data_IF_410093891449
#
_entry.id   IF_410093891449
#
_cell.length_a   1.000
_cell.length_b   1.000
_cell.length_c   1.000
_cell.angle_alpha   90.00
_cell.angle_beta   90.00
_cell.angle_gamma   90.00
#
_symmetry.space_group_name_H-M   'P 1'
#
loop_
_entity.id
_entity.type
_entity.pdbx_description
1 polymer ?
#
# COMPACT_ATOMS: atom_id res chain seq x y z
N UNK A 1 -29.13 34.06 -35.91
CA UNK A 1 -29.76 35.39 -35.69
C UNK A 1 -31.11 35.79 -35.84
N UNK A 2 -32.09 35.99 -35.07
CA UNK A 2 -33.46 36.22 -34.65
C UNK A 2 -34.21 35.18 -35.45
N UNK A 3 -35.49 34.77 -34.57
CA UNK A 3 -36.35 35.29 -33.12
C UNK A 3 -37.22 34.13 -33.18
N UNK A 4 -37.72 33.29 -32.18
CA UNK A 4 -38.91 33.42 -31.82
C UNK A 4 -40.14 33.83 -32.07
N UNK A 5 -41.03 32.73 -31.56
CA UNK A 5 -42.04 32.62 -30.59
C UNK A 5 -43.25 33.02 -31.43
N UNK A 6 -44.50 32.43 -30.84
CA UNK A 6 -45.20 31.61 -28.95
C UNK A 6 -46.39 31.88 -29.04
N UNK A 7 -46.97 30.07 -28.72
CA UNK A 7 -48.18 30.05 -28.07
C UNK A 7 -49.42 30.32 -29.01
N UNK A 8 -50.68 29.70 -28.71
CA UNK A 8 -52.00 29.32 -27.86
C UNK A 8 -52.70 28.49 -27.58
N UNK A 9 -52.63 27.90 -26.59
CA UNK A 9 -54.16 27.41 -25.95
C UNK A 9 -55.79 27.20 -26.79
N UNK A 10 -55.94 25.18 -26.73
CA UNK A 10 -57.21 25.25 -25.84
C UNK A 10 -57.57 24.17 -25.01
N UNK A 11 -57.63 23.96 -24.04
CA UNK A 11 -57.99 22.60 -23.54
C UNK A 11 -58.77 21.82 -24.25
N UNK A 12 -58.66 20.47 -23.36
CA UNK A 12 -59.76 19.31 -23.34
C UNK A 12 -59.55 18.24 -21.93
N UNK A 13 -60.32 18.88 -20.79
CA UNK A 13 -59.52 17.70 -19.98
C UNK A 13 -60.52 16.74 -20.39
N UNK A 14 -59.89 15.42 -20.05
CA UNK A 14 -60.28 14.10 -19.99
C UNK A 14 -59.34 13.20 -18.71
N UNK A 15 -59.62 12.76 -18.00
CA UNK A 15 -59.32 12.02 -17.14
C UNK A 15 -58.51 10.95 -17.46
N UNK A 16 -57.27 10.31 -17.41
CA UNK A 16 -56.50 9.25 -17.62
C UNK A 16 -56.26 9.39 -16.27
N UNK A 17 -56.38 8.62 -15.80
CA UNK A 17 -55.94 8.14 -14.16
C UNK A 17 -54.62 7.39 -14.82
N UNK A 18 -53.85 7.85 -13.98
CA UNK A 18 -52.49 7.45 -13.81
C UNK A 18 -52.12 5.79 -13.20
N UNK A 19 -52.35 4.87 -14.32
CA UNK A 19 -52.11 3.26 -14.43
C UNK A 19 -49.90 3.80 -13.56
N UNK A 20 -49.95 4.37 -12.79
CA UNK A 20 -48.44 4.17 -12.40
C UNK A 20 -47.99 2.49 -13.23
N UNK A 21 -47.35 2.07 -14.03
CA UNK A 21 -46.73 0.37 -14.16
C UNK A 21 -45.58 0.83 -13.01
N UNK A 22 -45.62 -0.42 -12.31
CA UNK A 22 -44.76 -0.85 -11.44
C UNK A 22 -43.39 -0.86 -12.23
N UNK A 23 -42.59 -0.15 -11.98
CA UNK A 23 -41.36 -0.46 -12.12
C UNK A 23 -40.60 -1.90 -11.24
N UNK A 24 -40.70 -2.58 -12.22
CA UNK A 24 -39.75 -4.08 -12.09
C UNK A 24 -38.88 -3.56 -11.24
N UNK A 25 -38.80 -3.95 -9.86
CA UNK A 25 -37.79 -3.98 -8.80
C UNK A 25 -36.53 -4.86 -9.67
N UNK A 26 -35.99 -3.71 -10.06
CA UNK A 26 -34.39 -4.69 -10.37
C UNK A 26 -33.38 -4.48 -8.99
N UNK A 27 -33.50 -5.46 -8.65
CA UNK A 27 -32.48 -5.77 -7.21
C UNK A 27 -31.44 -4.49 -7.42
N UNK A 28 -31.24 -4.14 -6.00
CA UNK A 28 -29.99 -3.04 -5.96
C UNK A 28 -28.48 -3.80 -5.67
N UNK A 29 -28.84 -5.12 -5.56
CA UNK A 29 -27.40 -5.88 -5.08
C UNK A 29 -27.63 -6.41 -6.57
N UNK A 30 -26.88 -5.79 -7.69
CA UNK A 30 -25.37 -6.75 -8.26
C UNK A 30 -24.17 -6.45 -8.02
N UNK A 31 -24.15 -6.48 -6.92
CA UNK A 31 -22.60 -6.88 -6.73
C UNK A 31 -21.98 -7.61 -7.84
N UNK A 32 -21.42 -6.91 -8.91
CA UNK A 32 -20.61 -7.44 -9.78
C UNK A 32 -19.39 -7.35 -8.99
N UNK A 33 -18.69 -9.04 -8.69
CA UNK A 33 -17.45 -9.16 -8.49
C UNK A 33 -16.71 -8.06 -9.21
N UNK A 34 -15.83 -7.13 -8.56
CA UNK A 34 -14.64 -6.17 -9.08
C UNK A 34 -13.79 -7.06 -8.98
N UNK A 35 -13.37 -7.02 -10.48
CA UNK A 35 -12.70 -7.76 -11.01
C UNK A 35 -11.21 -7.74 -10.32
N UNK A 36 -10.63 -9.01 -10.16
CA UNK A 36 -9.09 -8.77 -9.58
C UNK A 36 -8.29 -8.54 -9.69
N UNK A 37 -8.16 -7.94 -11.26
CA UNK A 37 -7.29 -6.80 -11.82
C UNK A 37 -7.59 -5.69 -11.57
N UNK A 38 -8.52 -4.99 -10.99
CA UNK A 38 -8.44 -3.38 -10.95
C UNK A 38 -7.88 -3.13 -9.14
N UNK A 39 -7.44 -4.18 -8.09
CA UNK A 39 -7.01 -4.31 -7.37
C UNK A 39 -5.39 -3.40 -7.69
N UNK A 40 -5.36 -2.13 -7.18
CA UNK A 40 -3.96 -1.19 -7.34
C UNK A 40 -2.82 -2.51 -6.32
N UNK A 41 -2.03 -2.87 -6.51
CA UNK A 41 -0.82 -3.56 -6.29
C UNK A 41 0.32 -2.36 -6.02
N UNK A 42 0.18 -2.47 -4.64
CA UNK A 42 0.93 -0.97 -4.57
C UNK A 42 2.46 -1.49 -3.84
N UNK A 43 3.28 -0.89 -4.52
CA UNK A 43 4.52 -1.79 -4.53
C UNK A 43 5.47 -0.61 -3.37
N UNK A 44 6.71 -0.71 -3.03
CA UNK A 44 7.68 -0.11 -2.58
C UNK A 44 7.47 0.65 -1.49
N UNK A 45 6.20 0.11 -0.61
CA UNK A 45 5.75 1.59 0.21
C UNK A 45 6.80 1.01 1.69
N UNK A 46 6.78 2.41 2.49
CA UNK A 46 7.17 2.44 3.67
C UNK A 46 6.67 2.34 4.52
N UNK A 47 5.88 1.39 5.53
CA UNK A 47 5.51 2.37 6.94
C UNK A 47 5.96 2.56 7.59
N UNK A 48 5.44 3.69 8.10
CA UNK A 48 6.11 4.25 9.53
C UNK A 48 5.21 3.58 10.56
N UNK A 49 5.75 2.78 11.84
CA UNK A 49 5.10 2.32 13.13
C UNK A 49 5.99 3.21 14.21
N UNK A 50 6.87 4.30 13.69
CA UNK A 50 7.39 5.10 14.66
C UNK A 50 6.98 5.80 15.80
N UNK A 51 7.65 6.16 17.08
CA UNK A 51 6.30 6.96 17.95
C UNK A 51 6.96 7.90 18.41
N UNK A 52 8.77 7.81 18.73
CA UNK A 52 9.27 9.07 19.20
C UNK A 52 10.49 9.51 18.24
N UNK A 53 10.64 10.91 18.33
CA UNK A 53 11.89 11.59 17.76
C UNK A 53 13.22 11.11 17.27
N UNK A 54 13.02 9.97 18.20
CA UNK A 54 14.42 9.32 17.51
C UNK A 54 14.18 7.95 16.23
N UNK A 55 13.11 7.44 16.63
CA UNK A 55 12.25 6.60 15.69
C UNK A 55 11.69 7.15 14.89
N UNK A 56 11.31 8.00 14.16
CA UNK A 56 11.22 9.10 13.21
C UNK A 56 12.22 9.94 12.38
N UNK A 57 13.51 10.30 13.60
CA UNK A 57 14.80 10.49 12.28
C UNK A 57 15.56 9.52 11.93
N UNK A 58 15.29 8.12 12.56
CA UNK A 58 15.89 6.62 11.67
C UNK A 58 14.87 6.42 11.00
N UNK A 59 13.57 6.49 10.66
CA UNK A 59 12.75 6.59 9.78
C UNK A 59 13.18 7.11 8.97
N UNK A 60 13.07 8.79 8.91
CA UNK A 60 13.44 9.37 7.53
C UNK A 60 14.73 9.42 6.92
N UNK A 61 15.97 9.40 7.61
CA UNK A 61 17.25 8.98 7.39
C UNK A 61 16.82 7.43 6.10
N UNK A 62 16.15 6.42 6.70
CA UNK A 62 16.51 5.28 6.30
C UNK A 62 15.56 5.38 5.01
N UNK A 63 14.48 5.96 4.83
CA UNK A 63 13.80 6.13 3.75
C UNK A 63 14.44 7.05 2.41
N UNK A 64 14.82 7.67 3.44
CA UNK A 64 15.71 8.92 2.18
C UNK A 64 17.30 8.08 1.64
N UNK A 65 17.86 7.21 2.35
CA UNK A 65 18.80 5.83 1.81
C UNK A 65 18.35 5.47 1.05
N UNK A 66 17.43 4.50 0.96
CA UNK A 66 16.34 3.88 0.06
C UNK A 66 16.37 4.50 -1.32
N UNK A 67 15.51 5.80 -1.25
CA UNK A 67 15.29 6.01 -2.48
C UNK A 67 16.33 7.00 -2.84
N UNK A 68 17.62 7.00 -2.69
CA UNK A 68 19.02 7.63 -2.82
C UNK A 68 19.58 6.58 -3.56
N UNK A 69 19.56 5.64 -3.02
CA UNK A 69 20.37 4.28 -3.48
C UNK A 69 19.37 3.03 -4.37
N UNK A 70 18.58 2.75 -4.00
CA UNK A 70 17.40 2.25 -4.46
C UNK A 70 16.02 2.95 -5.05
N UNK A 71 16.22 3.75 -5.98
CA UNK A 71 14.73 4.20 -6.67
C UNK A 71 13.63 3.86 -7.18
N UNK A 72 14.05 2.28 -7.75
CA UNK A 72 13.33 1.55 -8.30
C UNK A 72 12.83 0.18 -7.23
N UNK A 73 12.92 0.35 -6.06
CA UNK A 73 12.57 -0.72 -4.98
C UNK A 73 10.86 -1.16 -5.18
N UNK A 74 10.87 -1.97 -5.00
CA UNK A 74 9.47 -2.53 -4.85
C UNK A 74 8.81 -3.02 -3.75
N UNK A 75 9.80 -3.94 -2.71
CA UNK A 75 9.55 -4.31 -1.82
C UNK A 75 9.05 -3.57 -0.57
N UNK A 76 7.97 -4.11 -0.13
CA UNK A 76 7.17 -3.02 0.90
C UNK A 76 8.07 -3.34 2.45
N UNK A 77 7.86 -2.34 2.96
CA UNK A 77 8.72 -2.43 4.44
C UNK A 77 7.91 -1.87 5.60
N UNK A 78 8.07 -2.50 6.88
CA UNK A 78 7.28 -1.86 8.09
C UNK A 78 8.18 -1.50 8.90
N UNK A 79 8.66 -0.29 9.14
CA UNK A 79 9.89 0.21 10.62
C UNK A 79 8.37 0.09 11.83
N UNK A 80 9.12 -0.85 12.72
CA UNK A 80 8.58 -0.47 14.08
C UNK A 80 9.10 -0.04 15.16
N UNK A 81 8.67 0.56 15.88
CA UNK A 81 9.75 1.04 17.60
C UNK A 81 8.84 0.65 18.33
N UNK A 82 9.72 0.37 19.65
CA UNK A 82 9.31 -0.01 21.26
C UNK A 82 10.35 0.96 21.89
N UNK A 83 9.30 2.19 22.45
CA UNK A 83 10.02 2.56 23.26
C UNK A 83 10.65 2.11 24.48
N UNK A 84 11.71 2.40 25.20
CA UNK A 84 12.05 1.81 26.42
C UNK A 84 12.82 2.86 27.12
N UNK A 85 12.76 2.86 28.88
CA UNK A 85 13.68 3.57 29.10
C UNK A 85 14.73 3.63 29.14
N UNK A 86 15.41 2.15 29.39
CA UNK A 86 17.14 1.73 29.44
C UNK A 86 17.70 2.04 28.41
N UNK A 87 17.20 1.79 26.81
CA UNK A 87 17.80 1.29 25.87
C UNK A 87 17.60 2.22 25.12
N UNK A 88 17.43 3.55 25.23
CA UNK A 88 16.18 4.51 24.49
C UNK A 88 15.24 3.21 23.47
N UNK A 89 15.32 3.21 22.14
CA UNK A 89 14.06 2.95 21.62
C UNK A 89 14.34 1.65 20.84
N UNK A 90 13.88 0.50 20.95
CA UNK A 90 14.25 -0.96 20.42
C UNK A 90 13.34 -0.33 18.71
N UNK A 91 13.88 -0.53 17.46
CA UNK A 91 13.33 -0.57 16.01
C UNK A 91 14.06 -2.02 15.41
N UNK A 92 12.47 -2.32 14.97
CA UNK A 92 13.04 -3.49 13.66
C UNK A 92 12.24 -3.04 12.51
N UNK A 93 12.77 -3.98 11.73
CA UNK A 93 12.30 -3.88 10.64
C UNK A 93 11.93 -5.14 10.06
N UNK A 94 10.21 -4.97 9.19
CA UNK A 94 9.77 -6.18 8.56
C UNK A 94 9.44 -6.05 7.04
N UNK A 95 9.97 -7.36 6.34
CA UNK A 95 9.14 -7.77 5.14
C UNK A 95 8.71 -8.69 5.46
N UNK A 96 7.33 -8.86 4.58
CA UNK A 96 6.16 -9.68 4.04
C UNK A 96 6.34 -10.33 5.90
N UNK A 97 5.73 -9.96 7.01
CA UNK A 97 5.30 -9.93 8.42
C UNK A 97 6.80 -10.43 8.87
N UNK A 98 7.64 -10.95 8.24
CA UNK A 98 8.67 -11.46 8.78
C UNK A 98 9.58 -10.16 9.37
N UNK A 99 10.88 -10.48 10.62
CA UNK A 99 12.13 -9.13 10.74
C UNK A 99 12.94 -9.75 10.46
N UNK A 100 13.53 -8.70 9.53
CA UNK A 100 14.51 -9.05 8.30
C UNK A 100 15.77 -7.88 9.24
N UNK A 101 15.64 -7.17 10.50
CA UNK A 101 16.59 -6.53 10.76
C UNK A 101 15.94 -6.27 12.49
N UNK A 102 16.80 -5.41 13.38
CA UNK A 102 16.71 -5.59 14.51
C UNK A 102 18.11 -4.44 14.98
N UNK A 103 17.45 -3.62 15.82
CA UNK A 103 18.76 -2.00 16.47
C UNK A 103 18.00 -1.69 17.64
N UNK A 104 18.66 -1.67 18.81
CA UNK A 104 18.64 0.03 19.30
C UNK A 104 19.45 1.17 19.24
N UNK A 105 17.77 2.03 19.61
CA UNK A 105 18.67 3.16 19.11
C UNK A 105 18.62 4.06 20.64
N UNK A 106 20.03 4.39 20.81
CA UNK A 106 20.79 5.55 21.72
C UNK A 106 20.04 6.72 21.78
N UNK A 107 20.06 7.38 22.85
CA UNK A 107 19.00 9.07 22.38
C UNK A 107 19.58 9.94 21.94
N UNK A 108 20.72 9.79 20.47
CA UNK A 108 21.54 10.65 19.70
C UNK A 108 21.48 10.52 18.70
N UNK A 109 21.49 12.27 17.87
CA UNK A 109 21.09 12.02 16.54
C UNK A 109 22.12 11.07 15.65
N UNK A 110 23.56 11.37 16.04
CA UNK A 110 24.48 10.76 15.37
C UNK A 110 24.38 9.10 15.06
N UNK A 111 23.89 8.70 16.06
CA UNK A 111 23.30 7.49 16.32
C UNK A 111 22.50 6.78 15.21
N UNK A 112 21.26 7.99 15.14
CA UNK A 112 19.94 7.37 14.36
C UNK A 112 20.39 7.39 13.25
N UNK A 113 21.59 8.25 12.40
CA UNK A 113 22.18 8.22 11.30
C UNK A 113 22.85 6.86 10.83
N UNK A 114 23.31 6.84 11.90
CA UNK A 114 24.55 5.87 11.39
C UNK A 114 23.43 4.18 11.49
N UNK A 115 23.28 4.44 12.51
CA UNK A 115 21.94 3.00 12.59
C UNK A 115 21.12 2.71 11.41
N UNK A 116 20.71 4.18 10.67
CA UNK A 116 19.70 3.59 9.58
C UNK A 116 20.46 3.34 8.16
N UNK A 117 22.07 4.38 8.12
CA UNK A 117 22.91 3.82 7.30
C UNK A 117 23.50 1.97 7.49
N UNK A 118 23.52 1.83 8.38
CA UNK A 118 23.88 -0.23 8.88
C UNK A 118 22.16 -0.97 8.38
N UNK A 119 21.25 -0.32 9.24
CA UNK A 119 20.05 -1.25 8.64
C UNK A 119 20.05 -0.89 7.31
N UNK A 120 19.76 -0.13 6.48
CA UNK A 120 19.47 0.21 4.97
C UNK A 120 20.62 -1.13 4.16
N UNK A 121 21.63 -0.96 4.64
CA UNK A 121 22.96 -2.21 4.09
C UNK A 121 22.30 -3.31 4.15
N UNK A 122 22.04 -3.81 5.29
CA UNK A 122 21.46 -5.12 6.00
C UNK A 122 20.68 -5.32 5.44
N UNK A 123 19.52 -4.52 5.36
CA UNK A 123 18.21 -4.73 4.74
C UNK A 123 18.35 -4.95 3.20
N UNK A 124 18.86 -4.38 2.24
CA UNK A 124 18.84 -4.54 1.13
C UNK A 124 19.87 -5.82 1.08
N UNK A 125 20.55 -6.26 1.82
CA UNK A 125 21.44 -7.51 1.19
C UNK A 125 20.53 -8.34 1.44
N UNK A 126 19.70 -8.65 2.53
CA UNK A 126 18.67 -9.24 2.51
C UNK A 126 17.46 -9.51 1.77
N UNK A 127 17.39 -8.33 1.40
CA UNK A 127 16.33 -8.65 0.12
C UNK A 127 16.71 -9.58 -0.82
N UNK A 128 18.04 -8.68 -1.49
CA UNK A 128 18.80 -9.34 -2.52
C UNK A 128 18.78 -10.82 -2.43
N UNK A 129 19.35 -11.25 -1.36
CA UNK A 129 19.34 -12.64 -1.07
C UNK A 129 18.05 -13.85 -1.27
N UNK A 130 16.93 -12.77 -0.61
CA UNK A 130 15.55 -13.45 -0.13
C UNK A 130 15.06 -13.69 -1.86
N UNK A 131 15.57 -12.71 -3.07
CA UNK A 131 14.56 -12.27 -4.13
C UNK A 131 15.41 -13.52 -4.60
N UNK A 132 17.23 -13.86 -4.80
CA UNK A 132 17.95 -14.95 -5.54
C UNK A 132 17.14 -16.12 -5.39
N UNK A 133 17.20 -16.47 -3.77
CA UNK A 133 16.68 -17.82 -3.04
C UNK A 133 14.84 -17.95 -4.18
N UNK A 134 14.03 -16.93 -3.50
CA UNK A 134 12.92 -17.06 -4.79
C UNK A 134 12.93 -17.58 -6.15
N UNK A 135 13.64 -16.98 -6.43
CA UNK A 135 13.93 -17.16 -7.79
C UNK A 135 14.49 -18.54 -8.36
N UNK A 136 15.43 -19.04 -7.54
CA UNK A 136 15.72 -20.49 -8.09
C UNK A 136 14.86 -21.93 -7.02
N UNK A 137 14.51 -21.36 -6.71
CA UNK A 137 12.82 -22.32 -5.56
C UNK A 137 11.84 -22.13 -6.64
N UNK A 138 11.07 -21.71 -7.25
CA UNK A 138 10.57 -21.56 -8.31
C UNK A 138 10.82 -22.60 -9.79
N UNK A 139 11.99 -22.29 -10.11
CA UNK A 139 12.89 -23.03 -10.70
C UNK A 139 12.55 -24.22 -10.76
N UNK A 140 12.94 -24.68 -9.51
CA UNK A 140 13.49 -26.56 -8.99
C UNK A 140 11.99 -26.94 -9.35
N UNK A 141 10.52 -26.73 -9.54
CA UNK A 141 9.29 -27.65 -9.00
C UNK A 141 8.93 -28.36 -10.40
N UNK A 142 10.26 -28.43 -11.33
CA UNK A 142 9.92 -29.13 -12.93
C UNK A 142 10.70 -30.56 -13.19
N UNK A 143 10.19 -31.41 -12.00
CA UNK A 143 11.27 -32.84 -11.71
C UNK A 143 10.10 -33.83 -12.59
N UNK A 144 10.64 -34.75 -13.29
CA UNK A 144 9.59 -35.19 -14.60
C UNK A 144 9.06 -36.41 -14.08
N UNK A 145 8.48 -36.66 -13.31
CA UNK A 145 7.80 -37.43 -12.98
C UNK A 145 6.33 -37.48 -12.92
N UNK A 146 5.45 -36.35 -14.11
CA UNK A 146 4.27 -36.90 -14.28
C UNK A 146 4.58 -37.18 -15.69
N UNK A 147 4.52 -38.27 -15.29
CA UNK A 147 4.37 -39.67 -16.86
C UNK A 147 3.48 -40.96 -16.49
#
# INVERSE_FOLDING_TARGET
MKALSVACCLALLWGCTTVVAAEADTPLESVQPEQESDRLDVDGLVLDRTFTRFGQGFYNEFTRLRSDEDPNARENLTIHERPTARWGSLIWITHNRKVIFKTALSPGRNQQEQSAKLAWSQVRQTLEQQKIATLFMDTFDLEHDEL
#
